data_IF_322604162842
#
_entry.id   IF_322604162842
#
_cell.length_a   1.000
_cell.length_b   1.000
_cell.length_c   1.000
_cell.angle_alpha   90.00
_cell.angle_beta   90.00
_cell.angle_gamma   90.00
#
_symmetry.space_group_name_H-M   'P 1'
#
loop_
_entity.id
_entity.type
_entity.pdbx_description
1 polymer ?
#
# COMPACT_ATOMS: atom_id res chain seq x y z
N UNK A 1 13.46 32.15 8.75
CA UNK A 1 14.26 32.69 7.73
C UNK A 1 15.53 32.82 8.36
N UNK A 2 16.64 31.66 8.70
CA UNK A 2 18.03 31.37 8.41
C UNK A 2 18.72 31.13 7.50
N UNK A 3 18.78 31.86 6.63
CA UNK A 3 19.74 32.29 5.39
C UNK A 3 21.12 32.02 6.39
N UNK A 4 21.86 30.67 6.14
CA UNK A 4 22.74 29.80 6.25
C UNK A 4 23.56 30.23 5.00
N UNK A 5 24.32 31.77 5.06
CA UNK A 5 25.38 31.85 4.32
C UNK A 5 26.11 31.06 3.84
N UNK A 6 26.18 29.81 3.41
CA UNK A 6 27.26 28.85 2.67
C UNK A 6 28.26 29.70 1.99
N UNK A 7 29.42 30.42 3.12
CA UNK A 7 30.49 30.06 2.32
C UNK A 7 31.08 29.42 1.38
N UNK A 8 30.63 29.38 0.05
CA UNK A 8 31.63 28.38 -0.78
C UNK A 8 32.97 28.71 0.08
N UNK A 9 34.18 28.14 0.61
CA UNK A 9 35.48 28.29 0.34
C UNK A 9 35.42 27.28 -0.64
N UNK A 10 35.99 28.01 -1.42
CA UNK A 10 36.52 26.98 -2.86
C UNK A 10 37.84 26.71 -2.28
N UNK A 11 37.58 24.96 -1.95
CA UNK A 11 39.26 24.85 -2.31
C UNK A 11 39.68 24.83 -3.36
N UNK A 12 40.95 25.51 -3.78
CA UNK A 12 41.73 25.61 -5.06
C UNK A 12 42.16 24.39 -5.36
N UNK A 13 42.87 23.45 -4.18
CA UNK A 13 43.92 22.74 -4.52
C UNK A 13 43.02 21.96 -5.19
N UNK A 14 42.21 20.81 -4.82
CA UNK A 14 41.17 19.44 -5.63
C UNK A 14 41.03 20.07 -6.91
N UNK A 15 40.80 21.06 -7.14
CA UNK A 15 40.00 21.88 -8.57
C UNK A 15 41.30 21.86 -9.43
N UNK A 16 42.62 22.64 -8.80
CA UNK A 16 43.54 22.51 -9.72
C UNK A 16 44.81 21.06 -10.00
N UNK A 17 43.99 20.20 -9.13
CA UNK A 17 43.96 18.60 -9.61
C UNK A 17 43.61 18.15 -10.84
N UNK A 18 41.86 18.13 -10.65
CA UNK A 18 41.23 17.71 -11.87
C UNK A 18 41.65 18.44 -13.06
N UNK A 19 41.47 19.66 -12.55
CA UNK A 19 42.08 20.64 -13.83
C UNK A 19 43.19 20.25 -14.62
N UNK A 20 44.63 19.74 -13.66
CA UNK A 20 46.03 19.19 -14.51
C UNK A 20 45.13 17.50 -14.91
N UNK A 21 44.41 16.67 -14.20
CA UNK A 21 44.41 15.32 -14.81
C UNK A 21 43.38 15.55 -15.94
N UNK A 22 42.27 16.22 -16.22
CA UNK A 22 41.98 16.64 -17.56
C UNK A 22 42.89 17.16 -18.80
N UNK A 23 43.30 17.98 -18.23
CA UNK A 23 44.79 18.66 -19.29
C UNK A 23 45.55 17.83 -19.57
N UNK A 24 45.99 16.52 -18.74
CA UNK A 24 46.68 15.80 -18.80
C UNK A 24 46.29 14.75 -19.95
N UNK A 25 44.93 14.52 -19.44
CA UNK A 25 44.14 13.13 -20.29
C UNK A 25 44.08 13.65 -21.99
N UNK A 26 43.71 15.06 -22.23
CA UNK A 26 43.58 15.73 -23.57
C UNK A 26 45.05 16.10 -24.06
N UNK A 27 46.10 15.88 -23.61
CA UNK A 27 47.16 16.34 -23.95
C UNK A 27 47.87 15.08 -24.77
N UNK A 28 47.32 13.81 -23.85
CA UNK A 28 47.44 11.98 -24.66
C UNK A 28 46.31 11.84 -25.65
N UNK A 29 45.41 12.91 -26.43
CA UNK A 29 44.21 12.88 -27.21
C UNK A 29 43.19 11.98 -26.89
N UNK A 30 42.88 12.20 -25.47
CA UNK A 30 41.94 11.49 -24.52
C UNK A 30 40.77 13.18 -24.74
N UNK A 31 39.65 12.93 -23.89
CA UNK A 31 38.77 13.85 -23.79
C UNK A 31 38.64 13.69 -22.48
N UNK A 32 39.74 14.53 -21.59
CA UNK A 32 39.20 15.04 -20.49
C UNK A 32 38.10 15.90 -20.35
N UNK A 33 37.49 15.68 -19.27
CA UNK A 33 35.93 16.11 -18.77
C UNK A 33 35.86 16.78 -17.63
N UNK A 34 35.67 17.96 -17.03
CA UNK A 34 35.55 18.67 -15.58
C UNK A 34 34.33 17.98 -15.07
N UNK A 35 33.60 17.72 -14.31
CA UNK A 35 32.72 17.64 -13.60
C UNK A 35 32.57 18.63 -12.74
N UNK A 36 32.06 19.62 -13.63
CA UNK A 36 31.60 20.96 -13.16
C UNK A 36 30.54 21.30 -11.98
N UNK A 37 29.67 20.22 -12.25
CA UNK A 37 28.40 20.17 -11.62
C UNK A 37 28.05 19.60 -10.35
N UNK A 38 29.09 18.79 -10.46
CA UNK A 38 29.20 18.30 -9.07
C UNK A 38 30.52 19.28 -8.06
N UNK A 39 30.99 19.71 -8.90
CA UNK A 39 32.06 20.76 -7.90
C UNK A 39 31.19 22.20 -7.44
N UNK A 40 30.32 22.39 -8.27
CA UNK A 40 29.33 24.05 -8.22
C UNK A 40 28.45 23.91 -6.90
N UNK A 41 27.73 22.40 -7.10
CA UNK A 41 26.64 21.52 -6.07
C UNK A 41 27.40 21.54 -4.73
N UNK A 42 28.87 21.29 -5.08
CA UNK A 42 29.30 20.80 -3.39
C UNK A 42 29.48 18.86 -3.05
N UNK A 43 29.73 18.45 -4.00
CA UNK A 43 29.82 17.25 -4.07
C UNK A 43 30.82 16.30 -3.19
N UNK A 44 31.98 17.87 -3.32
CA UNK A 44 33.37 17.08 -2.52
C UNK A 44 32.86 17.77 -0.56
N UNK A 45 31.95 18.44 -0.35
CA UNK A 45 30.99 18.39 1.03
C UNK A 45 30.02 17.51 1.58
N UNK A 46 29.59 16.35 1.14
CA UNK A 46 28.47 15.51 1.19
C UNK A 46 28.99 14.56 0.70
N UNK A 47 29.60 13.44 2.06
CA UNK A 47 29.73 12.07 1.92
C UNK A 47 28.21 11.74 2.23
N UNK A 48 27.11 12.02 1.52
CA UNK A 48 25.79 11.66 1.27
C UNK A 48 25.34 11.11 0.24
N UNK A 49 24.19 10.33 0.39
CA UNK A 49 23.55 9.82 -0.76
C UNK A 49 23.02 11.20 -1.58
N UNK A 50 23.22 11.28 -3.26
CA UNK A 50 22.58 11.71 -4.06
C UNK A 50 21.47 11.00 -4.24
N UNK A 51 20.18 11.60 -4.70
CA UNK A 51 19.10 11.51 -5.10
C UNK A 51 19.16 11.75 -6.50
N UNK A 52 18.38 10.98 -7.25
CA UNK A 52 18.44 11.50 -8.85
C UNK A 52 17.09 10.91 -8.68
N UNK A 53 15.84 12.16 -9.14
CA UNK A 53 14.50 11.70 -8.85
C UNK A 53 14.17 11.69 -10.63
N UNK A 54 13.58 10.52 -11.09
CA UNK A 54 12.81 10.35 -12.20
C UNK A 54 11.15 10.13 -11.71
N UNK A 55 10.67 11.25 -12.63
CA UNK A 55 8.85 10.92 -13.07
C UNK A 55 8.68 10.24 -14.16
N UNK A 56 7.72 9.35 -13.60
CA UNK A 56 7.16 8.40 -15.18
C UNK A 56 5.99 8.33 -14.66
N UNK A 57 4.85 9.09 -16.02
CA UNK A 57 3.49 8.80 -15.99
C UNK A 57 3.41 7.19 -17.06
N UNK A 58 2.20 6.91 -17.12
CA UNK A 58 1.87 5.46 -17.77
C UNK A 58 0.33 5.67 -17.62
N UNK A 59 0.11 4.85 -18.60
CA UNK A 59 -1.45 4.54 -18.50
C UNK A 59 -1.40 3.16 -17.34
N UNK A 60 -2.71 3.19 -16.67
CA UNK A 60 -3.20 1.79 -15.82
C UNK A 60 -3.89 1.12 -16.40
N UNK A 61 -4.04 -0.02 -16.48
CA UNK A 61 -5.23 -1.00 -17.16
C UNK A 61 -5.88 -1.53 -16.54
N UNK A 62 -7.29 -0.77 -16.05
CA UNK A 62 -7.95 -1.25 -15.09
C UNK A 62 -9.01 -2.51 -15.03
N UNK A 63 -8.45 -2.86 -16.36
CA UNK A 63 -9.97 -3.98 -16.34
C UNK A 63 -8.89 -5.26 -16.15
N UNK A 64 -7.70 -5.48 -16.06
CA UNK A 64 -6.61 -6.59 -15.55
C UNK A 64 -7.28 -6.99 -14.56
N UNK A 65 -6.80 -8.03 -13.89
CA UNK A 65 -6.60 -8.76 -12.49
C UNK A 65 -5.99 -8.34 -11.92
N UNK A 66 -4.23 -7.89 -12.68
CA UNK A 66 -3.20 -6.94 -12.21
C UNK A 66 -3.05 -5.80 -13.07
N UNK A 67 -3.62 -4.80 -12.62
CA UNK A 67 -3.28 -3.39 -13.28
C UNK A 67 -2.68 -2.37 -13.23
N UNK A 68 -1.69 -2.66 -11.99
CA UNK A 68 -0.11 -2.30 -12.46
C UNK A 68 0.94 -3.33 -12.28
N UNK A 69 0.84 -4.73 -13.01
CA UNK A 69 1.55 -5.25 -13.16
C UNK A 69 2.57 -5.26 -14.72
N UNK A 70 1.86 -5.06 -15.79
CA UNK A 70 2.33 -4.14 -16.91
C UNK A 70 3.36 -3.39 -17.23
N UNK A 71 2.68 -2.15 -16.38
CA UNK A 71 3.80 -0.95 -16.15
C UNK A 71 4.85 -0.97 -15.64
N UNK A 72 4.96 -2.18 -14.30
CA UNK A 72 6.15 -2.13 -13.15
C UNK A 72 7.10 -3.16 -13.90
N UNK A 73 6.51 -4.49 -14.82
CA UNK A 73 7.32 -5.14 -15.65
C UNK A 73 8.31 -4.78 -16.58
N UNK A 74 7.28 -3.72 -17.21
CA UNK A 74 7.91 -2.77 -17.88
C UNK A 74 9.27 -1.92 -17.17
N UNK A 75 8.79 -1.09 -16.70
CA UNK A 75 9.66 -0.71 -15.97
C UNK A 75 10.94 -1.15 -15.16
N UNK A 76 10.72 -2.13 -14.63
CA UNK A 76 11.83 -3.30 -14.19
C UNK A 76 12.97 -4.10 -15.37
N UNK A 77 12.13 -3.97 -16.55
CA UNK A 77 12.77 -4.59 -17.73
C UNK A 77 13.98 -3.29 -18.50
N UNK A 78 13.31 -2.06 -18.77
CA UNK A 78 13.95 -0.90 -18.63
C UNK A 78 15.15 -0.73 -18.02
N UNK A 79 14.80 -0.60 -16.63
CA UNK A 79 16.05 -0.67 -15.56
C UNK A 79 17.13 -2.02 -15.98
N UNK A 80 16.82 -2.86 -16.34
CA UNK A 80 17.82 -3.95 -16.26
C UNK A 80 18.36 -3.71 -17.15
N UNK A 81 18.02 -3.63 -18.61
CA UNK A 81 18.50 -3.39 -20.08
C UNK A 81 19.49 -2.10 -20.09
N UNK A 82 19.15 -1.18 -19.59
CA UNK A 82 20.19 0.02 -19.73
C UNK A 82 21.29 -0.09 -18.91
N UNK A 83 21.65 -0.76 -17.88
CA UNK A 83 22.55 -1.25 -17.42
C UNK A 83 23.57 0.17 -15.82
N UNK A 84 23.44 -0.29 -15.08
CA UNK A 84 23.70 1.38 -14.33
C UNK A 84 25.13 0.69 -14.08
N UNK A 85 26.12 1.65 -13.34
CA UNK A 85 27.05 1.41 -12.31
C UNK A 85 26.68 0.67 -10.98
N UNK A 86 27.53 -0.09 -10.53
CA UNK A 86 27.32 -0.69 -9.12
C UNK A 86 27.29 0.26 -8.38
N UNK A 87 27.64 1.69 -8.52
CA UNK A 87 27.71 2.54 -7.06
C UNK A 87 26.56 3.35 -7.25
N UNK A 88 25.47 2.92 -8.38
CA UNK A 88 23.99 3.54 -8.91
C UNK A 88 22.72 2.23 -7.96
N UNK A 89 22.40 3.10 -7.15
CA UNK A 89 21.36 2.14 -6.87
C UNK A 89 19.82 2.42 -7.31
N UNK A 90 19.21 1.71 -8.40
CA UNK A 90 17.94 2.47 -8.93
C UNK A 90 17.12 1.62 -8.27
N UNK A 91 15.84 2.42 -7.76
CA UNK A 91 14.50 1.70 -6.41
C UNK A 91 13.54 2.47 -7.30
N UNK A 92 12.38 1.97 -7.32
CA UNK A 92 10.89 2.19 -7.52
C UNK A 92 10.27 2.74 -6.24
N UNK A 93 9.34 3.59 -6.53
CA UNK A 93 8.59 4.41 -5.61
C UNK A 93 7.42 5.39 -5.78
N UNK A 94 6.53 5.65 -5.19
CA UNK A 94 5.02 6.55 -6.03
C UNK A 94 4.34 5.93 -6.10
N UNK A 95 2.72 6.05 -5.99
CA UNK A 95 1.63 5.56 -6.05
C UNK A 95 1.41 4.26 -6.38
N UNK A 96 1.92 4.11 -7.91
CA UNK A 96 1.44 3.00 -8.80
C UNK A 96 2.72 2.25 -7.95
N UNK A 97 4.11 1.69 -7.60
CA UNK A 97 5.05 0.88 -7.31
C UNK A 97 4.30 0.05 -5.94
N UNK A 98 3.67 1.66 -4.97
CA UNK A 98 2.86 1.31 -3.83
C UNK A 98 1.66 0.52 -3.95
N UNK A 99 1.37 0.86 -4.71
CA UNK A 99 -0.32 0.02 -4.58
C UNK A 99 0.05 -1.71 -6.00
N UNK A 100 1.13 -1.55 -6.66
CA UNK A 100 1.18 -2.88 -6.91
C UNK A 100 2.10 -3.59 -6.12
N UNK A 101 2.64 -3.53 -5.16
CA UNK A 101 3.10 -4.46 -3.63
C UNK A 101 2.06 -4.40 -3.11
N UNK A 102 0.95 -3.46 -3.06
CA UNK A 102 -0.38 -3.99 -1.97
C UNK A 102 -1.15 -4.86 -2.59
N UNK A 103 -1.14 -5.19 -3.76
CA UNK A 103 -2.00 -6.08 -4.67
C UNK A 103 -1.33 -7.20 -4.63
N UNK A 104 -0.05 -7.42 -4.41
CA UNK A 104 0.37 -8.40 -5.01
C UNK A 104 0.55 -9.29 -3.50
N UNK A 105 1.15 -8.05 -2.27
CA UNK A 105 0.96 -8.49 -1.02
C UNK A 105 -0.25 -9.10 -0.74
N UNK A 106 -0.84 -8.91 -0.58
CA UNK A 106 -2.79 -9.38 -0.63
C UNK A 106 -3.32 -10.64 -0.55
N UNK A 107 -2.57 -10.22 -2.64
CA UNK A 107 -3.22 -12.25 -3.09
C UNK A 107 -2.36 -13.04 -2.91
N UNK A 108 -0.46 -12.78 -2.59
CA UNK A 108 0.08 -13.69 -2.18
C UNK A 108 -0.54 -14.13 -0.79
N UNK A 109 -1.07 -13.60 0.01
CA UNK A 109 -1.08 -13.49 1.74
C UNK A 109 -2.52 -14.27 1.52
N UNK A 110 -3.52 -13.98 0.38
CA UNK A 110 -4.64 -14.70 0.45
C UNK A 110 -4.16 -16.05 0.08
N UNK A 111 -3.39 -16.43 -0.56
CA UNK A 111 -2.83 -17.95 -0.82
C UNK A 111 -2.29 -19.10 0.22
N UNK A 112 -1.61 -18.18 0.78
CA UNK A 112 -1.30 -18.31 1.92
C UNK A 112 -2.29 -18.90 3.25
N UNK A 113 -2.62 -17.57 3.71
CA UNK A 113 -4.13 -17.97 4.29
C UNK A 113 -4.94 -18.50 4.07
N UNK A 114 -5.35 -18.72 2.90
CA UNK A 114 -6.20 -19.66 2.11
C UNK A 114 -5.96 -20.74 2.40
N UNK A 115 -5.34 -21.74 1.90
CA UNK A 115 -4.57 -22.98 1.86
C UNK A 115 -4.61 -23.49 3.84
N UNK A 116 -3.77 -22.20 4.22
CA UNK A 116 -3.78 -22.97 6.16
C UNK A 116 -5.26 -22.79 6.40
N UNK A 117 -6.23 -21.85 6.00
CA UNK A 117 -7.66 -22.20 6.20
C UNK A 117 -8.26 -23.17 6.05
N UNK A 118 -8.09 -23.50 4.73
CA UNK A 118 -8.64 -24.71 4.02
C UNK A 118 -8.21 -26.03 4.75
N UNK A 119 -6.86 -25.95 4.92
CA UNK A 119 -5.96 -26.88 6.07
C UNK A 119 -6.60 -27.59 7.90
N UNK A 120 -6.67 -26.51 7.89
CA UNK A 120 -7.00 -26.18 9.78
C UNK A 120 -8.69 -26.69 9.62
N UNK A 121 -9.01 -26.20 8.92
CA UNK A 121 -10.83 -26.55 8.47
C UNK A 121 -10.86 -28.12 8.07
N UNK A 122 -10.12 -28.48 7.34
CA UNK A 122 -10.42 -30.03 6.92
C UNK A 122 -9.36 -31.05 8.14
N UNK A 123 -9.25 -30.40 8.85
CA UNK A 123 -8.59 -30.81 9.85
C UNK A 123 -9.20 -31.28 11.40
N UNK A 124 -10.11 -30.11 11.50
CA UNK A 124 -11.26 -30.11 12.74
C UNK A 124 -11.95 -31.01 12.35
N UNK A 125 -12.41 -30.56 11.02
CA UNK A 125 -13.77 -31.69 10.07
C UNK A 125 -13.42 -33.17 10.55
N UNK A 126 -12.31 -33.28 10.01
CA UNK A 126 -11.79 -34.77 10.30
C UNK A 126 -11.78 -35.26 11.30
N UNK A 127 -11.24 -35.15 12.45
CA UNK A 127 -10.94 -35.49 13.34
C UNK A 127 -11.89 -34.81 14.44
N UNK A 128 -12.51 -33.77 14.52
CA UNK A 128 -13.88 -33.92 15.70
C UNK A 128 -15.22 -34.25 14.79
N UNK A 129 -15.65 -34.01 13.59
CA UNK A 129 -16.60 -34.88 13.16
C UNK A 129 -16.94 -36.43 12.99
N UNK A 130 -15.30 -37.00 12.74
CA UNK A 130 -15.02 -38.46 12.61
C UNK A 130 -15.79 -38.85 11.16
N UNK A 131 -16.40 -38.76 10.51
CA UNK A 131 -17.49 -38.84 9.22
C UNK A 131 -17.24 -38.40 7.93
N UNK A 132 -16.63 -39.20 7.49
CA UNK A 132 -16.19 -38.80 5.89
C UNK A 132 -16.97 -38.16 4.78
N UNK A 133 -18.62 -38.99 5.01
CA UNK A 133 -19.69 -38.34 4.21
C UNK A 133 -19.73 -36.74 4.97
N UNK A 134 -20.52 -36.34 6.03
CA UNK A 134 -20.21 -35.30 6.74
C UNK A 134 -19.43 -34.16 5.89
N UNK A 135 -17.83 -34.44 6.38
CA UNK A 135 -16.86 -34.28 5.79
C UNK A 135 -16.74 -33.24 4.74
N UNK A 136 -17.11 -34.22 3.60
CA UNK A 136 -17.57 -34.77 1.73
C UNK A 136 -18.43 -33.99 1.31
N UNK A 137 -20.28 -33.94 2.41
CA UNK A 137 -21.14 -33.09 2.12
C UNK A 137 -21.05 -31.87 2.15
N UNK A 138 -20.13 -31.49 3.22
CA UNK A 138 -19.92 -29.75 4.12
C UNK A 138 -18.87 -29.61 3.15
N UNK A 139 -17.97 -29.66 2.37
CA UNK A 139 -17.05 -29.30 1.64
C UNK A 139 -17.49 -29.08 0.36
N UNK A 140 -18.53 -30.70 -0.49
CA UNK A 140 -19.41 -29.73 -1.54
C UNK A 140 -20.12 -28.57 -1.21
N UNK A 141 -20.89 -28.21 -0.75
CA UNK A 141 -21.58 -27.23 0.23
C UNK A 141 -20.42 -25.79 -0.01
N UNK A 142 -19.48 -25.86 0.78
CA UNK A 142 -18.64 -24.95 0.38
C UNK A 142 -18.07 -24.41 -1.03
N UNK A 143 -17.99 -25.46 -1.83
CA UNK A 143 -17.48 -24.94 -3.12
C UNK A 143 -18.75 -24.66 -4.11
N UNK A 144 -19.51 -24.99 -3.56
CA UNK A 144 -21.11 -24.60 -4.11
C UNK A 144 -21.24 -23.11 -3.75
N UNK A 145 -21.43 -22.77 -2.42
CA UNK A 145 -21.55 -21.63 -1.82
C UNK A 145 -20.55 -20.51 -1.93
N UNK A 146 -19.65 -21.14 -1.82
CA UNK A 146 -18.36 -20.12 -2.56
C UNK A 146 -18.53 -19.63 -4.20
N UNK A 147 -18.68 -20.64 -4.93
CA UNK A 147 -19.36 -20.15 -6.16
C UNK A 147 -20.26 -19.36 -6.96
N UNK A 148 -21.70 -19.58 -6.11
CA UNK A 148 -22.69 -18.88 -6.23
C UNK A 148 -22.17 -17.54 -5.65
N UNK A 149 -21.58 -17.63 -4.37
CA UNK A 149 -21.91 -16.09 -3.69
C UNK A 149 -20.48 -15.15 -4.81
N UNK A 150 -19.22 -16.14 -5.56
CA UNK A 150 -18.65 -15.36 -6.20
C UNK A 150 -19.45 -14.88 -7.26
N UNK A 151 -20.30 -15.28 -8.05
CA UNK A 151 -21.14 -15.42 -8.85
C UNK A 151 -22.41 -14.09 -8.51
N UNK A 152 -22.67 -14.31 -7.61
CA UNK A 152 -23.21 -13.48 -7.13
C UNK A 152 -23.11 -11.73 -6.72
N UNK A 153 -21.81 -11.65 -6.11
CA UNK A 153 -20.72 -10.83 -6.06
C UNK A 153 -20.44 -9.71 -7.02
N UNK A 154 -19.77 -10.58 -8.06
CA UNK A 154 -19.77 -10.36 -10.01
C UNK A 154 -21.12 -10.19 -10.07
N UNK A 155 -22.57 -10.45 -10.28
CA UNK A 155 -23.63 -9.62 -11.22
C UNK A 155 -24.07 -8.61 -10.60
N UNK A 156 -23.69 -8.22 -9.13
CA UNK A 156 -24.29 -7.45 -8.33
C UNK A 156 -23.07 -6.21 -8.57
N UNK A 157 -21.83 -6.09 -8.28
CA UNK A 157 -20.58 -4.90 -7.87
C UNK A 157 -20.02 -4.44 -9.44
N UNK A 158 -19.55 -5.92 -10.15
CA UNK A 158 -18.88 -5.80 -11.87
C UNK A 158 -17.34 -5.61 -10.83
N UNK A 159 -17.09 -4.73 -10.08
CA UNK A 159 -15.73 -4.51 -9.55
C UNK A 159 -15.62 -5.21 -8.22
N UNK A 160 -14.23 -5.52 -7.93
CA UNK A 160 -13.76 -5.83 -6.37
C UNK A 160 -12.56 -5.26 -5.89
N UNK A 161 -12.86 -4.89 -4.50
CA UNK A 161 -12.00 -3.96 -4.09
C UNK A 161 -10.83 -4.98 -3.29
N UNK A 162 -9.77 -4.45 -3.15
CA UNK A 162 -8.66 -5.54 -2.71
C UNK A 162 -9.48 -6.00 -1.05
N UNK A 163 -9.87 -5.05 -0.19
CA UNK A 163 -10.47 -5.89 0.87
C UNK A 163 -11.78 -6.62 0.63
N UNK A 164 -12.37 -6.73 -0.39
CA UNK A 164 -14.15 -7.24 -1.06
C UNK A 164 -12.86 -9.13 -0.73
N UNK A 165 -11.90 -9.05 -1.05
CA UNK A 165 -11.35 -10.46 -1.15
C UNK A 165 -10.79 -10.75 0.08
N UNK A 166 -10.92 -10.56 1.07
CA UNK A 166 -11.08 -10.92 2.63
C UNK A 166 -12.02 -12.15 2.80
N UNK A 167 -13.33 -12.10 1.99
CA UNK A 167 -14.67 -12.39 2.09
C UNK A 167 -14.15 -14.18 1.61
N UNK A 168 -13.47 -14.33 0.63
CA UNK A 168 -12.94 -15.50 0.46
C UNK A 168 -12.71 -16.18 1.56
N UNK A 169 -11.68 -15.79 2.24
CA UNK A 169 -11.17 -16.79 3.37
C UNK A 169 -12.18 -16.77 4.62
N UNK A 170 -12.81 -15.92 5.09
CA UNK A 170 -13.86 -15.37 5.82
C UNK A 170 -14.97 -16.54 5.30
N UNK A 171 -15.55 -17.02 4.41
CA UNK A 171 -16.48 -17.75 3.96
C UNK A 171 -16.46 -19.16 4.86
N UNK A 172 -15.07 -19.72 3.95
CA UNK A 172 -14.92 -20.99 4.52
C UNK A 172 -15.15 -21.40 6.33
N UNK A 173 -14.76 -20.34 7.56
CA UNK A 173 -15.40 -19.83 8.37
C UNK A 173 -16.35 -19.93 8.51
N UNK A 174 -17.07 -19.04 7.90
CA UNK A 174 -18.51 -18.81 8.38
C UNK A 174 -19.49 -19.52 7.47
N UNK A 175 -19.82 -19.73 6.62
CA UNK A 175 -20.45 -20.80 5.87
C UNK A 175 -20.36 -22.94 6.36
N UNK A 176 -19.13 -22.57 6.85
CA UNK A 176 -18.92 -24.22 7.13
C UNK A 176 -19.88 -24.60 8.48
N UNK A 177 -20.08 -23.76 9.71
CA UNK A 177 -20.99 -23.75 10.53
C UNK A 177 -22.43 -24.17 10.24
N UNK A 178 -22.45 -23.51 9.40
CA UNK A 178 -24.46 -24.33 9.18
C UNK A 178 -24.52 -25.41 8.18
N UNK A 179 -23.39 -26.08 7.84
CA UNK A 179 -23.34 -27.18 7.29
C UNK A 179 -23.22 -28.01 8.08
N UNK A 180 -22.12 -27.54 9.28
CA UNK A 180 -21.78 -28.36 10.23
C UNK A 180 -23.27 -29.13 11.19
N UNK A 181 -23.58 -27.88 11.38
CA UNK A 181 -24.81 -27.87 12.72
C UNK A 181 -25.42 -28.78 12.12
N UNK A 182 -26.37 -28.31 11.17
CA UNK A 182 -26.99 -29.21 9.99
C UNK A 182 -26.90 -30.64 9.95
N UNK A 183 -25.46 -31.22 9.34
CA UNK A 183 -25.18 -32.52 9.07
C UNK A 183 -25.21 -33.12 10.41
N UNK A 184 -24.73 -32.71 11.57
CA UNK A 184 -24.49 -33.41 12.84
C UNK A 184 -25.87 -33.53 13.00
N UNK A 185 -27.02 -32.60 12.86
CA UNK A 185 -28.26 -33.10 13.44
C UNK A 185 -29.07 -34.05 12.90
N UNK A 186 -28.60 -34.30 11.57
CA UNK A 186 -28.96 -35.34 10.66
C UNK A 186 -28.49 -36.81 10.83
N UNK A 187 -27.03 -36.53 11.44
CA UNK A 187 -26.81 -37.73 12.18
C UNK A 187 -27.55 -38.11 13.46
N UNK A 188 -27.78 -37.22 14.27
CA UNK A 188 -28.16 -36.93 15.83
C UNK A 188 -29.85 -38.09 15.58
N UNK A 189 -30.59 -37.35 14.93
CA UNK A 189 -31.65 -38.00 14.21
C UNK A 189 -31.57 -39.45 13.56
N UNK A 190 -30.65 -39.78 12.88
CA UNK A 190 -30.53 -41.09 12.50
C UNK A 190 -30.05 -42.09 13.74
N UNK A 191 -29.70 -41.83 14.65
CA UNK A 191 -29.42 -42.62 16.23
C UNK A 191 -30.99 -42.76 16.99
N UNK A 192 -31.93 -41.52 16.66
CA UNK A 192 -33.34 -41.74 17.68
C UNK A 192 -33.96 -41.42 15.92
N UNK A 193 -33.87 -42.69 15.33
CA UNK A 193 -35.16 -42.66 14.61
C UNK A 193 -36.91 -42.57 14.49
N UNK A 194 -37.16 -41.51 13.86
CA UNK A 194 -38.75 -41.41 13.94
C UNK A 194 -39.03 -42.07 12.54
N UNK A 195 -40.14 -43.08 12.81
CA UNK A 195 -40.58 -43.47 11.22
C UNK A 195 -41.56 -42.75 10.70
N UNK A 196 -42.23 -41.59 11.28
CA UNK A 196 -42.91 -40.24 10.66
C UNK A 196 -42.19 -39.47 9.63
N UNK A 197 -40.84 -39.41 10.21
CA UNK A 197 -40.40 -38.23 9.27
C UNK A 197 -38.59 -38.65 8.41
N UNK A 198 -38.62 -38.15 7.53
CA UNK A 198 -36.95 -38.27 7.45
C UNK A 198 -36.43 -37.61 8.31
N UNK A 199 -34.92 -38.53 8.44
CA UNK A 199 -34.27 -37.49 9.57
C UNK A 199 -33.34 -36.40 9.05
N UNK A 200 -33.51 -36.09 7.73
CA UNK A 200 -32.89 -34.54 7.39
C UNK A 200 -34.35 -33.53 7.60
N UNK A 201 -35.61 -33.91 7.24
CA UNK A 201 -36.97 -33.10 7.94
C UNK A 201 -36.81 -33.22 9.43
N UNK A 202 -36.63 -34.11 10.26
CA UNK A 202 -36.49 -34.22 11.57
C UNK A 202 -35.53 -32.70 12.30
N UNK A 203 -34.69 -33.03 11.44
CA UNK A 203 -33.08 -32.03 11.72
C UNK A 203 -33.76 -30.72 11.15
N UNK A 204 -34.35 -30.72 10.15
CA UNK A 204 -34.74 -29.37 9.75
C UNK A 204 -35.51 -28.27 10.85
N UNK A 205 -36.41 -29.36 11.09
CA UNK A 205 -37.23 -28.94 11.84
C UNK A 205 -36.58 -27.88 13.51
N UNK A 206 -35.45 -28.67 13.70
CA UNK A 206 -34.86 -28.51 15.19
C UNK A 206 -33.73 -27.15 14.80
N UNK A 207 -32.92 -27.45 14.18
CA UNK A 207 -31.98 -26.60 13.72
C UNK A 207 -32.42 -25.51 12.66
N UNK A 208 -33.49 -25.72 12.21
CA UNK A 208 -33.84 -24.38 11.29
C UNK A 208 -34.05 -23.25 11.39
N UNK A 209 -34.73 -22.60 12.86
CA UNK A 209 -35.36 -21.65 12.90
C UNK A 209 -33.49 -21.24 13.94
N UNK A 210 -32.64 -21.65 14.57
CA UNK A 210 -31.39 -21.00 15.12
C UNK A 210 -30.67 -20.89 14.33
N UNK A 211 -30.38 -21.94 12.89
CA UNK A 211 -29.63 -21.57 11.73
C UNK A 211 -29.83 -20.29 11.04
N UNK A 212 -31.46 -20.40 10.53
CA UNK A 212 -32.32 -18.85 9.89
C UNK A 212 -31.66 -17.74 10.65
N UNK A 213 -32.10 -17.60 12.04
CA UNK A 213 -31.88 -16.74 13.00
C UNK A 213 -30.03 -16.10 12.92
N UNK A 214 -29.49 -17.09 13.59
CA UNK A 214 -28.14 -16.80 13.04
C UNK A 214 -27.61 -16.25 11.85
N UNK A 215 -28.09 -16.49 10.72
CA UNK A 215 -27.88 -16.12 9.62
C UNK A 215 -28.14 -14.78 9.65
N UNK A 216 -29.59 -14.42 10.04
CA UNK A 216 -30.61 -13.58 9.82
C UNK A 216 -29.19 -12.08 10.61
N UNK A 217 -29.05 -12.24 11.45
CA UNK A 217 -28.13 -11.44 12.47
C UNK A 217 -27.09 -11.45 12.14
N UNK A 218 -26.06 -12.02 11.39
CA UNK A 218 -25.05 -12.35 10.97
C UNK A 218 -25.15 -11.44 9.26
N UNK A 219 -25.87 -11.45 9.09
CA UNK A 219 -26.13 -10.69 7.70
C UNK A 219 -26.64 -9.01 7.57
N UNK A 220 -27.08 -8.85 8.82
CA UNK A 220 -27.53 -7.60 9.61
C UNK A 220 -25.90 -6.98 9.93
N UNK A 221 -25.21 -7.96 10.60
CA UNK A 221 -23.99 -7.17 11.24
C UNK A 221 -22.89 -6.95 10.08
N UNK A 222 -22.94 -7.92 8.86
CA UNK A 222 -22.44 -7.40 7.67
C UNK A 222 -22.87 -6.19 6.89
N UNK A 223 -24.05 -5.80 6.61
CA UNK A 223 -24.71 -4.75 6.28
C UNK A 223 -24.58 -3.61 7.05
N UNK A 224 -24.01 -3.64 7.92
CA UNK A 224 -24.13 -1.80 8.96
C UNK A 224 -23.13 -1.56 8.05
N UNK A 225 -21.98 -2.47 7.64
CA UNK A 225 -21.02 -1.77 6.54
C UNK A 225 -21.44 -1.26 5.64
N UNK A 226 -22.82 -1.19 4.69
CA UNK A 226 -22.91 -0.25 3.77
C UNK A 226 -23.30 1.30 3.85
N UNK A 227 -23.30 1.13 5.63
CA UNK A 227 -23.54 2.36 6.18
C UNK A 227 -22.98 3.36 6.17
N UNK A 228 -21.55 2.79 5.62
CA UNK A 228 -20.40 4.06 5.60
C UNK A 228 -19.66 4.32 4.39
N UNK A 229 -19.04 5.69 4.13
CA UNK A 229 -18.62 5.85 3.36
C UNK A 229 -17.66 5.50 2.16
N UNK A 230 -17.09 3.93 3.02
CA UNK A 230 -15.84 3.82 2.63
C UNK A 230 -16.36 2.26 2.01
N UNK A 231 -16.34 2.55 0.60
CA UNK A 231 -16.78 1.82 -0.65
C UNK A 231 -16.04 -0.26 -0.03
N UNK A 232 -15.21 0.03 -0.06
CA UNK A 232 -14.71 -1.28 -0.18
C UNK A 232 -14.89 -2.07 0.74
N UNK A 233 -15.62 -1.59 2.60
CA UNK A 233 -16.13 -1.99 3.56
C UNK A 233 -17.69 -2.71 3.08
N UNK A 234 -18.34 -1.53 2.31
CA UNK A 234 -19.98 -1.61 2.17
C UNK A 234 -19.66 -3.06 0.99
N UNK A 235 -19.11 -3.14 0.43
CA UNK A 235 -18.98 -3.78 -0.95
C UNK A 235 -18.59 -5.66 -0.13
N UNK A 236 -17.53 -5.04 0.88
CA UNK A 236 -17.54 -6.36 1.31
C UNK A 236 -18.52 -7.16 2.68
N UNK A 237 -19.08 -5.58 3.14
CA UNK A 237 -20.03 -6.82 3.67
C UNK A 237 -21.47 -6.51 2.85
N UNK A 238 -21.66 -6.35 1.42
CA UNK A 238 -22.80 -6.78 1.11
C UNK A 238 -22.51 -8.24 0.30
N UNK A 239 -21.57 -8.53 0.00
CA UNK A 239 -20.96 -9.38 -0.63
C UNK A 239 -21.04 -10.69 0.31
N UNK A 240 -20.95 -10.55 1.67
CA UNK A 240 -20.65 -11.42 3.15
C UNK A 240 -21.97 -11.59 3.31
N UNK A 241 -22.87 -10.78 3.26
CA UNK A 241 -24.52 -10.96 3.50
C UNK A 241 -25.17 -11.95 2.88
N UNK A 242 -24.89 -11.51 1.20
CA UNK A 242 -25.29 -12.63 0.43
C UNK A 242 -24.89 -13.42 0.45
N UNK A 243 -23.33 -13.99 0.70
CA UNK A 243 -23.32 -15.22 0.95
C UNK A 243 -23.63 -15.99 2.13
N UNK A 244 -23.61 -15.35 3.19
CA UNK A 244 -24.52 -15.98 4.78
C UNK A 244 -26.25 -16.45 4.14
N UNK A 245 -26.96 -15.79 3.06
CA UNK A 245 -28.37 -16.33 2.96
C UNK A 245 -27.95 -17.72 1.86
N UNK A 246 -26.90 -17.10 0.57
CA UNK A 246 -26.42 -18.38 -0.08
C UNK A 246 -26.14 -19.49 0.54
N UNK A 247 -25.73 -19.14 1.80
CA UNK A 247 -25.25 -20.73 2.06
C UNK A 247 -25.96 -21.17 3.58
N UNK A 248 -27.24 -20.86 3.76
CA UNK A 248 -28.27 -21.19 4.18
C UNK A 248 -28.97 -22.26 3.07
N UNK A 249 -29.56 -21.20 2.44
CA UNK A 249 -30.25 -22.18 0.79
C UNK A 249 -29.02 -23.11 0.59
N UNK A 250 -28.32 -23.09 0.58
CA UNK A 250 -27.59 -24.13 0.37
C UNK A 250 -27.51 -25.42 0.93
N UNK A 251 -26.89 -24.76 2.32
CA UNK A 251 -27.72 -25.94 3.75
C UNK A 251 -28.39 -27.30 3.56
N UNK A 252 -29.55 -26.28 3.48
CA UNK A 252 -31.03 -27.06 3.33
C UNK A 252 -31.36 -27.61 1.88
N UNK A 253 -30.55 -27.66 1.07
CA UNK A 253 -30.52 -28.37 -0.03
C UNK A 253 -30.03 -29.31 -0.43
N UNK A 254 -28.42 -28.85 -0.51
CA UNK A 254 -27.11 -29.54 -0.65
C UNK A 254 -27.25 -30.94 0.22
N UNK A 255 -27.07 -30.36 1.32
CA UNK A 255 -27.39 -31.16 2.72
C UNK A 255 -27.83 -32.70 2.41
N UNK A 256 -28.64 -32.13 2.37
CA UNK A 256 -29.54 -33.52 2.09
C UNK A 256 -29.76 -34.26 0.87
N UNK A 257 -29.82 -33.28 -0.16
CA UNK A 257 -29.42 -34.09 -1.49
C UNK A 257 -28.14 -35.18 -1.49
N UNK A 258 -26.57 -34.55 -0.75
CA UNK A 258 -25.65 -35.22 -1.00
C UNK A 258 -26.13 -36.68 -0.24
N UNK A 259 -26.25 -36.44 0.77
CA UNK A 259 -26.53 -37.94 1.63
C UNK A 259 -27.49 -38.67 0.76
N UNK A 260 -28.64 -38.58 0.02
CA UNK A 260 -29.20 -38.93 -0.54
C UNK A 260 -28.92 -39.99 -1.96
N UNK A 261 -27.75 -39.28 -2.19
CA UNK A 261 -26.88 -39.80 -3.19
C UNK A 261 -26.28 -40.47 -3.20
N UNK A 262 -24.99 -40.26 -2.33
CA UNK A 262 -23.83 -40.72 -1.32
C UNK A 262 -24.15 -41.34 -0.61
N UNK A 263 -25.44 -41.65 -0.12
CA UNK A 263 -25.78 -42.40 1.45
C UNK A 263 -25.79 -41.73 2.53
N UNK A 264 -26.32 -41.29 3.22
CA UNK A 264 -26.41 -40.78 4.68
C UNK A 264 -25.15 -41.25 5.75
N UNK A 265 -25.31 -40.58 6.18
CA UNK A 265 -23.38 -40.54 7.59
C UNK A 265 -24.12 -41.94 8.71
N UNK A 266 -22.80 -42.72 9.28
CA UNK A 266 -23.44 -43.24 10.36
C UNK A 266 -24.04 -42.65 11.15
N UNK A 267 -25.21 -43.46 12.00
CA UNK A 267 -25.84 -42.91 13.11
C UNK A 267 -24.53 -42.20 14.34
N UNK A 268 -25.13 -40.90 14.83
CA UNK A 268 -24.31 -40.42 15.76
C UNK A 268 -23.89 -41.46 16.99
N UNK A 269 -23.92 -42.63 17.74
CA UNK A 269 -24.34 -43.22 18.54
C UNK A 269 -23.65 -42.44 19.66
N UNK A 270 -24.39 -41.72 20.34
CA UNK A 270 -23.71 -40.87 21.40
C UNK A 270 -24.19 -42.21 22.71
N UNK A 271 -23.50 -43.26 22.31
CA UNK A 271 -22.89 -44.34 23.95
C UNK A 271 -22.05 -42.74 24.60
N UNK A 272 -23.16 -42.19 25.55
CA UNK A 272 -21.94 -41.39 26.75
C UNK A 272 -21.79 -42.83 27.32
N UNK A 273 -20.19 -43.02 26.41
CA UNK A 273 -19.47 -43.33 27.41
C UNK A 273 -18.85 -42.02 28.14
N UNK A 274 -19.26 -42.32 29.94
CA UNK A 274 -18.61 -41.42 30.94
C UNK A 274 -17.39 -40.93 30.08
N UNK A 275 -17.09 -40.15 30.30
CA UNK A 275 -15.39 -39.32 29.60
C UNK A 275 -14.95 -40.07 30.97
N UNK A 276 -14.57 -40.97 31.36
CA UNK A 276 -13.67 -41.87 32.44
C UNK A 276 -12.10 -41.68 32.66
N UNK A 277 -12.02 -41.83 31.21
CA UNK A 277 -10.18 -42.33 31.53
C UNK A 277 -9.33 -41.47 30.57
N UNK A 278 -9.25 -40.77 30.40
CA UNK A 278 -8.55 -38.89 29.73
C UNK A 278 -8.35 -38.12 30.74
N UNK A 279 -7.42 -37.93 31.18
CA UNK A 279 -6.91 -36.94 32.62
C UNK A 279 -7.77 -35.77 32.06
N UNK A 280 -8.64 -35.54 32.97
CA UNK A 280 -9.78 -34.33 31.89
C UNK A 280 -8.93 -32.86 32.52
N UNK A 281 -9.07 -32.40 31.37
CA UNK A 281 -8.91 -30.79 31.28
C UNK A 281 -10.04 -30.24 31.73
N UNK A 282 -10.45 -31.11 32.23
CA UNK A 282 -12.16 -30.93 33.27
C UNK A 282 -11.37 -30.05 34.03
N UNK A 283 -11.34 -28.58 34.01
CA UNK A 283 -11.47 -27.48 34.98
C UNK A 283 -12.91 -27.96 35.48
N UNK A 284 -13.08 -28.37 36.62
CA UNK A 284 -14.47 -28.69 36.98
C UNK A 284 -15.46 -27.72 36.99
N UNK A 285 -16.35 -27.34 35.78
CA UNK A 285 -17.61 -26.68 35.37
C UNK A 285 -18.05 -26.71 37.31
N UNK A 286 -18.63 -27.71 37.70
CA UNK A 286 -18.50 -27.62 39.25
C UNK A 286 -17.79 -27.06 40.65
N UNK A 287 -16.58 -26.92 40.29
CA UNK A 287 -15.53 -26.18 40.87
C UNK A 287 -15.80 -24.64 40.84
N UNK A 288 -15.92 -24.38 39.24
CA UNK A 288 -16.25 -23.13 38.48
C UNK A 288 -17.53 -22.47 38.73
N UNK A 289 -18.55 -23.27 38.44
CA UNK A 289 -19.61 -22.65 39.19
C UNK A 289 -19.98 -22.46 40.58
N UNK A 290 -19.11 -23.00 41.69
CA UNK A 290 -19.29 -22.98 43.02
C UNK A 290 -18.70 -21.75 43.49
N UNK A 291 -17.65 -21.35 42.32
CA UNK A 291 -16.58 -19.56 43.09
C UNK A 291 -17.09 -19.13 41.65
N UNK A 292 -18.67 -18.78 40.93
CA UNK A 292 -18.74 -17.89 40.39
C UNK A 292 -19.39 -16.38 40.85
N UNK A 293 -19.04 -16.05 41.80
CA UNK A 293 -18.86 -14.55 42.78
C UNK A 293 -17.34 -14.08 42.21
N UNK A 294 -16.47 -15.40 42.67
CA UNK A 294 -14.97 -15.06 42.10
C UNK A 294 -14.95 -14.75 40.78
N UNK A 295 -15.64 -15.30 39.90
CA UNK A 295 -15.20 -15.52 38.43
C UNK A 295 -15.83 -14.29 37.78
N UNK A 296 -16.99 -13.94 38.10
CA UNK A 296 -17.61 -12.68 37.90
C UNK A 296 -17.05 -11.16 38.63
N UNK A 297 -16.34 -11.38 39.53
CA UNK A 297 -15.10 -10.41 40.22
C UNK A 297 -13.86 -10.37 39.44
N UNK A 298 -13.50 -11.54 38.90
CA UNK A 298 -12.13 -11.42 37.71
C UNK A 298 -12.55 -10.87 36.51
N UNK A 299 -14.09 -11.31 35.81
CA UNK A 299 -14.08 -10.86 34.82
C UNK A 299 -14.32 -9.47 34.82
N UNK A 300 -14.89 -9.02 35.83
CA UNK A 300 -15.80 -7.08 35.93
C UNK A 300 -14.39 -6.35 36.22
N UNK A 301 -12.81 -7.26 36.95
CA UNK A 301 -11.93 -6.71 36.75
C UNK A 301 -11.59 -6.71 35.68
N UNK A 302 -11.05 -7.52 35.00
CA UNK A 302 -10.08 -7.65 33.57
C UNK A 302 -11.13 -6.67 32.58
N UNK A 303 -12.52 -6.80 32.48
CA UNK A 303 -12.92 -5.74 31.56
C UNK A 303 -12.77 -4.23 32.08
N UNK A 304 -12.41 -3.92 33.50
CA UNK A 304 -12.41 -2.98 33.98
C UNK A 304 -11.45 -2.39 33.00
N UNK A 305 -9.65 -2.92 33.11
CA UNK A 305 -8.54 -2.91 32.89
C UNK A 305 -8.53 -2.93 31.48
N UNK A 306 -9.44 -3.57 30.48
CA UNK A 306 -9.39 -3.37 28.97
C UNK A 306 -10.06 -2.53 28.80
N UNK A 307 -11.17 -1.97 29.29
CA UNK A 307 -11.92 -0.63 28.95
C UNK A 307 -10.89 1.03 29.54
N UNK A 308 -10.19 0.66 30.45
CA UNK A 308 -9.37 1.76 30.53
C UNK A 308 -8.27 1.50 29.98
N UNK A 309 -7.45 0.54 29.73
CA UNK A 309 -6.41 0.36 28.34
C UNK A 309 -7.16 0.91 26.97
N UNK A 310 -7.86 0.42 26.51
CA UNK A 310 -8.90 0.60 25.32
C UNK A 310 -8.87 2.71 25.34
N UNK A 311 -8.93 3.05 26.60
CA UNK A 311 -9.26 4.96 26.78
C UNK A 311 -8.25 5.42 26.20
N UNK A 312 -6.89 4.62 26.49
CA UNK A 312 -5.60 5.27 26.04
C UNK A 312 -4.91 4.82 24.56
N UNK A 313 -5.89 4.40 23.57
CA UNK A 313 -5.00 4.24 22.36
C UNK A 313 -5.28 5.45 21.72
N UNK A 314 -4.62 5.73 20.64
CA UNK A 314 -4.59 6.18 20.00
C UNK A 314 -4.65 6.15 18.35
N UNK A 315 -5.26 7.19 17.73
CA UNK A 315 -5.48 6.96 16.15
C UNK A 315 -4.58 7.47 15.40
N UNK A 316 -3.98 6.43 14.50
CA UNK A 316 -3.17 6.57 13.59
C UNK A 316 -3.95 7.12 12.20
N UNK A 317 -3.73 8.59 11.53
CA UNK A 317 -4.26 9.02 10.54
C UNK A 317 -3.57 8.57 9.08
N UNK A 318 -2.62 8.12 9.19
CA UNK A 318 -1.77 7.28 8.44
C UNK A 318 -1.83 6.45 7.77
N UNK A 319 -2.47 6.64 6.14
CA UNK A 319 -2.84 5.49 5.41
C UNK A 319 -1.61 4.45 5.00
N UNK A 320 -0.49 5.28 4.79
CA UNK A 320 0.31 4.51 4.24
C UNK A 320 1.25 3.84 5.67
N UNK A 321 1.07 3.95 6.90
CA UNK A 321 0.94 3.06 8.17
C UNK A 321 0.41 1.42 8.09
N UNK A 322 -0.40 1.12 6.92
CA UNK A 322 -1.05 0.21 6.52
C UNK A 322 -0.23 -0.75 5.77
N UNK A 323 0.53 0.10 5.02
CA UNK A 323 1.07 -1.00 4.03
C UNK A 323 2.73 -1.41 4.43
N UNK A 324 2.69 -1.92 3.89
CA UNK A 324 4.02 -3.38 4.07
C UNK A 324 5.51 -2.22 4.12
N UNK A 325 5.79 -2.11 5.30
CA UNK A 325 7.26 -1.51 5.57
C UNK A 325 8.20 -2.05 5.27
N UNK A 326 8.59 -3.33 4.89
CA UNK A 326 9.13 -3.90 4.29
C UNK A 326 9.62 -3.81 2.63
N UNK A 327 8.68 -3.66 2.16
CA UNK A 327 8.36 -3.45 0.30
C UNK A 327 9.52 -2.38 -0.13
N UNK A 328 9.68 -2.61 -1.20
CA UNK A 328 11.08 -1.67 -1.84
C UNK A 328 10.26 -0.24 -2.02
N UNK A 329 8.99 -0.08 -2.24
CA UNK A 329 8.83 1.35 -2.58
C UNK A 329 8.06 2.31 -1.51
N UNK A 330 7.73 1.57 0.01
CA UNK A 330 7.57 2.18 1.39
C UNK A 330 8.99 2.72 1.63
N UNK A 331 10.08 1.32 1.95
CA UNK A 331 11.23 1.90 2.44
C UNK A 331 11.95 3.15 1.44
N UNK A 332 11.95 3.24 0.03
CA UNK A 332 12.05 4.18 -0.67
C UNK A 332 11.78 5.56 -0.55
N UNK A 333 10.41 5.64 0.06
CA UNK A 333 9.85 6.56 0.21
C UNK A 333 9.80 7.41 1.96
N UNK A 334 10.46 6.12 2.77
CA UNK A 334 10.42 6.71 3.91
C UNK A 334 11.93 7.39 3.83
N UNK A 335 13.04 6.55 3.10
CA UNK A 335 14.12 7.26 2.99
C UNK A 335 14.01 8.82 2.26
N UNK A 336 13.41 8.86 0.71
CA UNK A 336 13.13 10.45 0.32
C UNK A 336 13.01 11.40 1.35
N UNK A 337 11.72 11.08 2.28
CA UNK A 337 11.08 11.74 3.20
C UNK A 337 12.11 12.11 4.67
N UNK A 338 12.89 11.42 4.78
CA UNK A 338 13.78 11.58 5.68
C UNK A 338 15.15 12.08 5.63
N UNK A 339 15.18 12.16 3.80
CA UNK A 339 16.32 13.09 3.73
C UNK A 339 15.90 14.47 2.79
N UNK A 340 14.45 14.87 3.26
CA UNK A 340 13.85 15.65 2.98
C UNK A 340 13.33 16.22 1.52
N UNK A 341 13.55 15.14 0.82
CA UNK A 341 13.51 15.20 -0.55
C UNK A 341 12.13 14.76 -0.95
N UNK A 342 11.28 14.49 -0.16
CA UNK A 342 9.82 14.37 -0.34
C UNK A 342 9.00 14.44 0.68
N UNK A 343 7.58 14.76 0.37
CA UNK A 343 6.45 15.21 1.59
C UNK A 343 5.41 14.47 1.11
N UNK A 344 4.94 13.56 2.02
CA UNK A 344 3.41 13.40 1.46
C UNK A 344 2.31 14.52 2.74
N UNK A 345 2.94 15.72 3.14
CA UNK A 345 2.37 16.81 3.48
C UNK A 345 2.24 17.93 2.35
N UNK A 346 1.78 17.72 0.99
CA UNK A 346 1.47 18.93 0.25
C UNK A 346 0.22 19.07 0.19
N UNK A 347 0.01 20.53 -0.58
CA UNK A 347 -1.80 20.38 -1.02
C UNK A 347 -1.28 21.48 -2.46
N UNK A 348 -2.11 21.22 -3.34
CA UNK A 348 -2.24 21.17 -4.57
C UNK A 348 -2.99 22.98 -4.72
N UNK A 349 -3.29 23.82 -4.95
CA UNK A 349 -4.50 24.93 -5.27
C UNK A 349 -4.08 25.20 -6.49
N UNK A 350 -5.24 24.66 -7.29
CA UNK A 350 -5.56 25.54 -8.40
C UNK A 350 -6.18 26.79 -9.02
N UNK A 351 -5.87 28.18 -8.83
CA UNK A 351 -6.35 29.44 -8.87
C UNK A 351 -5.57 30.16 -10.20
N UNK A 352 -6.56 31.49 -10.12
CA UNK A 352 -6.41 32.39 -11.31
C UNK A 352 -5.35 33.32 -11.06
N UNK A 353 -4.14 33.08 -12.74
CA UNK A 353 -3.17 33.71 -12.65
C UNK A 353 -3.19 35.01 -12.07
N UNK A 354 -4.26 36.08 -11.79
CA UNK A 354 -3.97 37.08 -11.19
C UNK A 354 -4.49 37.27 -9.45
N UNK A 355 -4.60 36.39 -8.76
CA UNK A 355 -4.57 35.91 -7.46
C UNK A 355 -3.70 34.90 -6.68
N UNK A 356 -2.38 34.79 -8.01
CA UNK A 356 -1.65 33.83 -7.61
C UNK A 356 -0.52 34.16 -6.37
N UNK A 357 -0.40 35.88 -6.42
CA UNK A 357 0.70 35.93 -5.56
C UNK A 357 -0.02 36.41 -4.14
N UNK A 358 -0.74 36.79 -3.99
CA UNK A 358 -2.19 37.60 -3.03
C UNK A 358 -2.19 35.80 -1.90
N UNK A 359 -2.53 34.57 -2.66
CA UNK A 359 -2.36 33.36 -2.12
C UNK A 359 -1.45 32.99 -1.60
N UNK A 360 -0.04 32.73 -2.65
CA UNK A 360 1.07 32.84 -1.76
C UNK A 360 1.76 33.44 -0.64
N UNK A 361 1.22 34.81 -0.53
CA UNK A 361 1.74 35.24 0.46
C UNK A 361 1.19 35.09 1.85
N UNK A 362 -0.21 35.05 1.74
CA UNK A 362 -0.89 34.39 2.54
C UNK A 362 -0.71 32.89 2.97
N UNK A 363 -0.35 32.25 2.27
CA UNK A 363 -0.03 30.75 2.36
C UNK A 363 1.38 30.76 2.96
N UNK A 364 2.52 31.43 2.49
CA UNK A 364 3.81 31.80 3.76
C UNK A 364 3.89 31.83 5.14
N UNK A 365 2.89 33.00 5.17
CA UNK A 365 2.55 33.44 6.61
C UNK A 365 1.85 32.90 7.72
N UNK A 366 1.69 31.20 7.03
CA UNK A 366 1.25 30.25 8.26
C UNK A 366 2.57 29.39 8.44
N UNK A 367 2.46 29.52 10.18
CA UNK A 367 3.52 29.04 10.56
C UNK A 367 3.35 27.23 10.36
N UNK A 368 2.71 26.54 10.57
CA UNK A 368 2.41 25.17 8.90
C UNK A 368 3.13 25.45 8.04
N UNK A 369 2.80 25.96 6.86
CA UNK A 369 3.51 26.11 5.79
C UNK A 369 5.34 26.23 6.15
N UNK A 370 5.78 25.02 5.26
CA UNK A 370 7.06 24.94 5.27
C UNK A 370 7.80 26.46 3.93
N UNK A 371 6.94 25.73 3.05
CA UNK A 371 7.22 26.21 1.14
C UNK A 371 6.20 26.29 0.74
N UNK A 372 6.33 27.61 -0.22
CA UNK A 372 5.52 27.63 -1.40
C UNK A 372 5.71 27.68 -2.73
N UNK A 373 5.38 26.41 -3.46
CA UNK A 373 6.18 26.57 -4.53
C UNK A 373 5.03 26.87 -6.01
N UNK A 374 5.53 27.20 -6.98
CA UNK A 374 4.70 28.63 -7.72
C UNK A 374 5.25 28.08 -9.37
N UNK A 375 4.03 28.03 -10.32
CA UNK A 375 4.83 28.07 -11.69
C UNK A 375 5.89 29.19 -12.26
N UNK A 376 5.78 30.32 -11.70
CA UNK A 376 6.99 30.95 -11.62
C UNK A 376 8.22 30.92 -11.18
N UNK A 377 8.06 29.89 -10.11
CA UNK A 377 9.55 29.30 -9.40
C UNK A 377 10.14 28.61 -10.30
N UNK A 378 9.50 28.03 -11.37
CA UNK A 378 10.25 27.39 -12.00
C UNK A 378 11.57 27.87 -12.91
N UNK A 379 11.31 29.17 -13.30
CA UNK A 379 12.17 30.42 -13.57
C UNK A 379 13.16 30.82 -12.91
N UNK A 380 14.20 30.42 -12.60
CA UNK A 380 15.29 31.25 -11.59
C UNK A 380 15.39 32.44 -12.12
N UNK A 381 15.12 33.07 -10.95
CA UNK A 381 15.78 34.73 -10.75
C UNK A 381 16.71 35.57 -11.23
N UNK A 382 17.39 36.16 -11.88
CA UNK A 382 18.38 36.77 -12.15
C UNK A 382 19.42 36.13 -12.72
N UNK A 383 18.81 35.46 -13.87
CA UNK A 383 19.29 34.97 -15.27
C UNK A 383 20.29 35.52 -15.82
N UNK A 384 19.98 36.85 -15.89
CA UNK A 384 21.21 37.54 -16.82
C UNK A 384 22.48 37.52 -15.81
N UNK A 385 22.45 37.69 -14.69
CA UNK A 385 23.40 38.43 -13.37
C UNK A 385 24.08 36.81 -13.77
N UNK A 386 23.72 35.42 -13.57
CA UNK A 386 23.80 34.35 -13.63
C UNK A 386 24.35 34.05 -14.69
N UNK A 387 23.78 34.32 -15.74
CA UNK A 387 24.35 34.03 -17.12
C UNK A 387 25.93 34.51 -17.25
N UNK A 388 26.55 36.10 -16.60
CA UNK A 388 27.75 36.65 -16.92
C UNK A 388 28.47 35.63 -16.12
N UNK A 389 27.90 35.23 -14.98
CA UNK A 389 29.19 34.63 -13.86
C UNK A 389 29.27 33.03 -14.56
N UNK A 390 28.34 32.35 -14.92
CA UNK A 390 28.71 30.92 -15.59
C UNK A 390 29.84 31.03 -16.84
N UNK A 391 29.60 32.32 -17.57
CA UNK A 391 30.29 32.44 -18.80
C UNK A 391 31.66 33.00 -18.17
N UNK A 392 31.68 33.85 -17.64
CA UNK A 392 33.26 34.19 -16.65
C UNK A 392 34.56 32.92 -16.88
N UNK A 393 34.21 31.58 -16.16
CA UNK A 393 35.22 30.71 -16.07
C UNK A 393 35.25 30.35 -17.30
N UNK A 394 34.38 30.20 -18.80
CA UNK A 394 35.18 29.69 -19.80
C UNK A 394 36.14 30.64 -20.14
N UNK A 395 36.18 31.79 -20.04
CA UNK A 395 36.92 32.98 -20.58
C UNK A 395 38.38 32.96 -20.26
N UNK A 396 38.52 32.60 -18.86
CA UNK A 396 39.99 32.26 -17.64
C UNK A 396 40.60 31.02 -18.52
N UNK A 397 39.71 29.82 -19.12
CA UNK A 397 40.64 29.02 -19.26
C UNK A 397 41.13 29.41 -21.07
N UNK A 398 40.16 29.84 -21.89
CA UNK A 398 41.15 30.68 -22.98
C UNK A 398 42.42 31.43 -23.07
N UNK A 399 42.16 32.50 -21.97
CA UNK A 399 43.20 33.51 -22.17
C UNK A 399 44.58 32.57 -21.71
N UNK A 400 44.78 31.89 -20.83
CA UNK A 400 45.99 31.06 -20.32
C UNK A 400 46.60 29.96 -21.41
N UNK A 401 45.90 29.65 -22.83
CA UNK A 401 46.26 29.13 -23.33
C UNK A 401 47.45 29.28 -24.59
N UNK A 402 47.12 31.10 -24.31
CA UNK A 402 48.11 31.61 -26.15
C UNK A 402 49.43 32.15 -25.84
N UNK A 403 49.89 31.79 -24.00
CA UNK A 403 51.43 32.99 -23.83
C UNK A 403 51.95 31.13 -24.31
N UNK A 404 52.18 30.79 -25.69
CA UNK A 404 53.14 29.95 -25.75
C UNK A 404 53.99 30.36 -26.88
N UNK A 405 54.50 31.68 -27.22
CA UNK A 405 55.25 32.53 -28.15
C UNK A 405 55.43 33.75 -28.26
N UNK A 406 56.50 33.96 -28.07
CA UNK A 406 57.65 35.46 -28.63
C UNK A 406 57.11 36.72 -27.56
N UNK A 407 57.28 37.14 -26.97
CA UNK A 407 57.64 38.38 -26.48
C UNK A 407 58.77 39.43 -27.47
N UNK A 408 57.88 39.79 -28.19
CA UNK A 408 58.55 40.99 -28.67
C UNK A 408 57.28 42.33 -28.47
N UNK A 409 58.37 43.44 -28.11
CA UNK A 409 57.63 44.92 -27.88
C UNK A 409 57.63 45.33 -29.06
N UNK A 410 56.81 46.18 -29.33
CA UNK A 410 56.79 47.49 -29.03
C UNK A 410 55.46 48.43 -29.05
N UNK A 411 55.70 49.63 -28.50
CA UNK A 411 55.37 51.09 -28.35
C UNK A 411 53.80 51.57 -28.74
N UNK A 412 53.36 51.94 -27.16
CA UNK A 412 52.06 53.45 -27.56
C UNK A 412 51.58 54.02 -28.62
N UNK A 413 49.99 53.89 -28.31
CA UNK A 413 49.44 55.17 -29.31
C UNK A 413 48.00 55.33 -28.58
N UNK A 414 47.65 56.12 -28.40
CA UNK A 414 46.24 56.25 -27.44
C UNK A 414 45.42 56.36 -28.51
N UNK A 415 43.59 56.41 -27.95
CA UNK A 415 42.87 56.62 -28.18
C UNK A 415 41.37 55.98 -27.55
N UNK A 416 40.25 56.99 -26.97
CA UNK A 416 38.90 56.98 -26.64
C UNK A 416 37.81 56.58 -27.06
N UNK A 417 37.05 56.61 -26.86
CA UNK A 417 35.16 56.13 -27.56
C UNK A 417 35.22 55.06 -28.03
N UNK A 418 33.74 54.48 -27.85
CA UNK A 418 32.18 55.16 -27.61
C UNK A 418 31.24 54.02 -27.21
N UNK A 419 29.91 54.68 -27.00
CA UNK A 419 28.75 53.71 -26.72
C UNK A 419 28.56 52.92 -27.41
N UNK A 420 27.61 51.96 -27.28
CA UNK A 420 26.41 50.89 -27.87
C UNK A 420 25.54 50.47 -26.91
N UNK A 421 24.46 51.12 -27.24
CA UNK A 421 23.04 50.25 -26.68
C UNK A 421 22.67 49.48 -28.26
N UNK A 422 22.63 48.13 -27.71
CA UNK A 422 21.55 47.65 -28.52
C UNK A 422 20.23 46.69 -28.03
N UNK A 423 18.62 47.02 -27.72
CA UNK A 423 17.28 46.26 -27.50
C UNK A 423 16.72 44.68 -28.18
N UNK A 424 16.79 44.63 -26.82
CA UNK A 424 15.91 43.32 -27.57
C UNK A 424 14.61 43.46 -28.19
N UNK A 425 13.81 42.30 -28.63
CA UNK A 425 12.68 41.96 -29.29
C UNK A 425 12.40 40.79 -28.14
N UNK A 426 10.70 41.28 -28.22
CA UNK A 426 9.64 40.69 -27.38
C UNK A 426 9.59 39.21 -27.86
N UNK A 427 9.17 38.33 -27.41
CA UNK A 427 8.47 36.84 -27.80
C UNK A 427 7.40 36.54 -26.85
N UNK A 428 6.29 36.07 -27.20
CA UNK A 428 5.17 35.71 -26.86
C UNK A 428 4.97 34.59 -25.70
N UNK A 429 3.73 34.99 -24.68
CA UNK A 429 3.36 34.03 -23.53
C UNK A 429 2.18 32.65 -23.77
N UNK A 430 3.07 31.83 -23.95
CA UNK A 430 1.89 30.63 -24.08
C UNK A 430 1.44 30.28 -22.81
N UNK A 431 0.11 30.32 -22.22
CA UNK A 431 -0.47 30.21 -20.84
C UNK A 431 -0.91 29.07 -20.70
N UNK A 432 -0.62 28.33 -20.11
CA UNK A 432 -1.02 27.50 -19.51
C UNK A 432 -1.36 27.90 -17.76
N UNK A 433 -2.35 27.40 -17.02
CA UNK A 433 -2.81 27.79 -15.94
C UNK A 433 -1.61 27.50 -14.62
N UNK A 434 -1.28 28.10 -13.59
CA UNK A 434 -0.43 28.18 -12.67
C UNK A 434 -0.53 27.29 -11.62
N UNK A 435 -0.05 26.18 -11.40
CA UNK A 435 -0.67 25.24 -10.19
C UNK A 435 0.75 25.80 -8.83
N UNK A 436 -0.04 25.76 -7.59
CA UNK A 436 0.56 26.14 -6.55
C UNK A 436 0.52 25.00 -5.85
N UNK A 437 1.87 24.50 -5.44
CA UNK A 437 2.13 23.66 -4.24
C UNK A 437 2.66 23.92 -3.39
N UNK A 438 1.87 23.55 -2.18
CA UNK A 438 2.33 24.32 -0.75
C UNK A 438 2.87 22.78 -0.12
N UNK A 439 3.91 23.10 0.59
CA UNK A 439 4.46 21.86 1.48
C UNK A 439 4.70 22.26 2.67
N UNK A 440 3.76 21.72 3.33
CA UNK A 440 3.90 21.84 5.21
C UNK A 440 4.80 21.26 6.19
N UNK A 441 5.36 22.50 7.20
CA UNK A 441 6.26 21.95 8.43
C UNK A 441 5.37 20.45 9.04
N UNK A 442 6.40 19.19 9.71
CA UNK A 442 6.05 18.34 10.62
C UNK A 442 5.07 19.41 12.02
#
# INVERSE_FOLDING_TARGET
>A
MLVRTVACRLRLRPLLEDVSASASDVAVGGRGSIRWLDRILGADQADGLHYAIIVVQGEIDFDDARPYARIMQRLRQVISATGHPADVQVRLTGEVPLAHEEVEAATDGIGLAGSIALLLLAMVLVFGVRSLRVVLATFAMLAMGFAWTISWAILSLGEFSTLSIIFLVMFFGLGVDFAIHYALRVQEALGHPDDSVLPEQAAAGHAGGPIALCTLTSSIGFLAYMATDYRGLAELGFISAGGMVIALLLTFSVIPAFFDLFGRPRPLSLHVTELSSAPPVTLSWEALARHGGVVIGFTVILASIAVWQASQTRFDYSVLALRNPAAESMQTLAELKSAGEVTDYSLSVLTAVAEVEDITERLRRLPSVAAVQTSADAVPARQAEKQVQLAEPGQLSAQRCRTGSHCRHPRRKHANSQHARCSMPSRGRSLTPPLLTIINRR
#
